data_IF_340149486463
#
_entry.id   IF_340149486463
#
_cell.length_a   1.000
_cell.length_b   1.000
_cell.length_c   1.000
_cell.angle_alpha   90.00
_cell.angle_beta   90.00
_cell.angle_gamma   90.00
#
_symmetry.space_group_name_H-M   'P 1'
#
loop_
_entity.id
_entity.type
_entity.pdbx_description
1 polymer ?
#
# COMPACT_ATOMS: atom_id res chain seq x y z
N UNK A 1 -14.62 -12.50 22.22
CA UNK A 1 -13.70 -11.99 21.64
C UNK A 1 -13.83 -13.07 20.56
N UNK A 2 -14.67 -12.05 19.16
CA UNK A 2 -14.53 -13.20 18.19
C UNK A 2 -13.20 -13.74 17.29
N UNK A 3 -13.40 -14.97 17.45
CA UNK A 3 -12.05 -15.71 17.04
C UNK A 3 -12.36 -16.07 15.49
N UNK A 4 -11.49 -15.46 14.84
CA UNK A 4 -12.11 -15.53 13.56
C UNK A 4 -10.64 -16.42 13.04
N UNK A 5 -10.68 -17.70 12.03
CA UNK A 5 -10.07 -18.56 12.09
C UNK A 5 -8.74 -18.11 10.68
N UNK A 6 -7.04 -18.38 10.87
CA UNK A 6 -6.19 -18.12 9.84
C UNK A 6 -6.61 -18.66 8.73
N UNK A 7 -6.63 -17.54 7.67
CA UNK A 7 -7.00 -17.67 6.30
C UNK A 7 -8.50 -18.51 5.97
N UNK A 8 -9.32 -18.35 6.83
CA UNK A 8 -10.59 -18.90 7.10
C UNK A 8 -11.56 -17.95 7.85
N UNK A 9 -13.26 -17.40 7.34
CA UNK A 9 -14.08 -16.69 8.18
C UNK A 9 -14.18 -17.92 9.94
N UNK A 10 -13.76 -17.16 10.88
CA UNK A 10 -13.95 -17.90 12.23
C UNK A 10 -12.72 -18.32 12.94
N UNK A 11 -11.87 -18.19 12.28
CA UNK A 11 -10.25 -18.21 13.21
C UNK A 11 -9.14 -16.89 13.33
N UNK A 12 -8.84 -16.78 14.44
CA UNK A 12 -8.11 -15.73 15.03
C UNK A 12 -6.74 -15.34 14.02
N UNK A 13 -7.32 -14.47 13.64
CA UNK A 13 -5.86 -13.92 12.81
C UNK A 13 -4.78 -13.13 14.31
N UNK A 14 -3.63 -13.36 13.49
CA UNK A 14 -2.65 -12.52 14.59
C UNK A 14 -2.83 -11.24 13.97
N UNK A 15 -2.58 -10.50 14.96
CA UNK A 15 -3.01 -8.94 14.87
C UNK A 15 -4.39 -8.60 14.02
N UNK A 16 -5.08 -9.27 14.67
CA UNK A 16 -6.68 -8.80 14.13
C UNK A 16 -7.24 -8.95 12.63
N UNK A 17 -6.22 -8.87 11.69
CA UNK A 17 -6.81 -9.04 10.43
C UNK A 17 -7.18 -7.74 9.49
N UNK A 18 -6.22 -6.62 10.44
CA UNK A 18 -6.40 -5.51 9.81
C UNK A 18 -5.38 -5.51 8.93
N UNK A 19 -5.26 -4.71 7.79
CA UNK A 19 -4.03 -4.34 7.40
C UNK A 19 -3.84 -2.82 7.38
N UNK A 20 -2.41 -2.80 8.04
CA UNK A 20 -1.82 -1.26 8.76
C UNK A 20 -1.72 -0.38 7.51
N UNK A 21 -2.94 0.38 6.89
CA UNK A 21 -3.22 1.21 6.15
C UNK A 21 -4.05 2.50 6.34
N UNK A 22 -3.76 3.74 6.47
CA UNK A 22 -4.92 4.76 6.80
C UNK A 22 -4.59 5.10 8.44
N UNK A 23 -5.96 5.07 8.74
CA UNK A 23 -5.70 5.35 10.39
C UNK A 23 -5.79 4.38 11.44
N UNK A 24 -5.61 2.97 10.61
CA UNK A 24 -5.49 1.41 11.62
C UNK A 24 -3.71 1.77 11.65
N UNK A 25 -2.85 2.21 10.66
CA UNK A 25 -1.54 2.32 10.90
C UNK A 25 -1.20 3.28 12.12
N UNK A 26 -2.05 4.30 11.89
CA UNK A 26 -1.64 5.65 13.24
C UNK A 26 -2.11 4.95 14.71
N UNK A 27 -3.72 4.37 14.41
CA UNK A 27 -3.84 4.38 15.57
C UNK A 27 -3.98 2.39 16.21
N UNK A 28 -3.33 1.45 15.44
CA UNK A 28 -3.53 0.69 15.57
C UNK A 28 -2.23 -0.32 15.59
N UNK A 29 -1.29 0.25 16.11
CA UNK A 29 0.01 -0.18 15.76
C UNK A 29 0.56 -0.22 16.88
N UNK A 30 0.11 0.33 18.05
CA UNK A 30 0.80 0.82 19.09
C UNK A 30 0.87 -0.93 20.01
N UNK A 31 2.16 -1.29 20.46
CA UNK A 31 2.22 -1.98 21.70
C UNK A 31 2.83 -3.02 20.81
N UNK A 32 2.31 -3.47 19.62
CA UNK A 32 2.88 -4.82 18.81
C UNK A 32 4.33 -4.77 18.68
N UNK A 33 4.57 -5.92 18.10
CA UNK A 33 5.71 -6.09 17.90
C UNK A 33 6.29 -5.60 16.69
N UNK A 34 7.51 -5.29 16.47
CA UNK A 34 8.50 -4.47 15.47
C UNK A 34 9.38 -5.32 15.21
N UNK A 35 9.29 -5.22 14.18
CA UNK A 35 10.76 -5.77 13.04
C UNK A 35 11.54 -4.47 12.47
N UNK A 36 12.38 -4.66 12.06
CA UNK A 36 13.48 -3.44 11.41
C UNK A 36 13.05 -3.70 9.90
N UNK A 37 13.11 -2.37 9.28
CA UNK A 37 12.84 -1.59 8.13
C UNK A 37 13.13 -2.89 7.03
N UNK A 38 14.86 -3.43 7.25
CA UNK A 38 15.11 -3.67 5.90
C UNK A 38 14.57 -5.37 5.86
N UNK A 39 14.01 -5.86 7.07
CA UNK A 39 13.23 -7.10 6.91
C UNK A 39 11.80 -7.29 5.74
N UNK A 40 12.00 -6.04 5.50
CA UNK A 40 10.24 -5.88 4.40
C UNK A 40 10.47 -6.39 2.81
N UNK A 41 10.81 -6.96 2.85
CA UNK A 41 11.39 -7.37 1.21
C UNK A 41 10.04 -7.71 0.26
N UNK A 42 8.94 -8.12 0.92
CA UNK A 42 7.93 -8.29 0.01
C UNK A 42 6.82 -7.76 -0.18
N UNK A 43 5.90 -7.47 -0.92
CA UNK A 43 4.30 -7.31 -0.83
C UNK A 43 3.67 -8.36 -0.91
N UNK A 44 3.69 -9.14 0.52
CA UNK A 44 2.86 -10.33 0.53
C UNK A 44 1.39 -10.26 0.62
N UNK A 45 0.54 -9.32 0.07
CA UNK A 45 -0.86 -9.04 0.20
C UNK A 45 -1.65 -8.72 -0.74
N UNK A 46 -0.68 -8.23 -1.83
CA UNK A 46 -1.34 -7.74 -3.06
C UNK A 46 -0.72 -8.10 -4.15
N UNK A 47 -1.58 -8.70 -4.72
CA UNK A 47 -0.77 -9.16 -6.81
C UNK A 47 -0.67 -7.92 -7.50
N UNK A 48 0.54 -7.54 -7.47
CA UNK A 48 1.17 -6.29 -8.05
C UNK A 48 1.26 -6.57 -9.63
N UNK A 49 2.01 -7.85 -9.34
CA UNK A 49 2.63 -8.41 -11.04
C UNK A 49 1.01 -8.38 -11.60
N UNK A 50 0.43 -8.94 -11.53
CA UNK A 50 -1.29 -9.75 -12.18
C UNK A 50 -2.14 -9.32 -11.38
N UNK A 51 -2.85 -8.31 -11.57
CA UNK A 51 -3.55 -7.87 -10.02
C UNK A 51 -4.71 -8.59 -11.27
N UNK A 52 -5.76 -9.35 -9.80
CA UNK A 52 -7.32 -9.81 -10.53
C UNK A 52 -8.00 -8.85 -10.19
N UNK A 53 -7.68 -7.63 -9.65
CA UNK A 53 -9.30 -6.85 -9.97
C UNK A 53 -8.11 -5.34 -8.88
N UNK A 54 -8.82 -3.94 -8.86
CA UNK A 54 -8.56 -3.29 -8.80
C UNK A 54 -10.01 -2.47 -8.08
N UNK A 55 -9.80 -1.36 -7.29
CA UNK A 55 -10.66 -0.39 -7.10
C UNK A 55 -10.68 0.76 -7.24
N UNK A 56 -12.21 1.49 -7.39
CA UNK A 56 -12.15 2.54 -8.09
C UNK A 56 -12.60 3.18 -6.56
N UNK A 57 -12.05 4.47 -6.73
CA UNK A 57 -12.74 5.30 -5.44
C UNK A 57 -13.99 6.66 -6.34
N UNK A 58 -14.67 7.07 -5.19
CA UNK A 58 -15.10 8.26 -5.85
C UNK A 58 -14.96 9.16 -6.93
N UNK A 59 -13.78 9.50 -6.70
CA UNK A 59 -12.90 10.79 -7.23
C UNK A 59 -12.02 10.11 -8.76
N UNK A 60 -12.20 8.63 -8.58
CA UNK A 60 -11.81 7.52 -10.26
C UNK A 60 -10.23 7.34 -10.11
N UNK A 61 -10.02 7.92 -9.27
CA UNK A 61 -8.79 7.09 -8.78
C UNK A 61 -8.66 5.59 -8.88
N UNK A 62 -8.10 4.88 -9.58
CA UNK A 62 -8.23 3.14 -10.06
C UNK A 62 -6.61 2.74 -9.18
N UNK A 63 -7.19 2.06 -8.16
CA UNK A 63 -5.95 1.48 -6.95
C UNK A 63 -5.85 0.10 -7.12
N UNK A 64 -4.49 -0.48 -7.05
CA UNK A 64 -3.76 -1.54 -6.75
C UNK A 64 -4.17 -2.17 -5.39
N UNK A 65 -3.79 -1.24 -4.30
CA UNK A 65 -3.95 -1.20 -2.47
C UNK A 65 -4.10 0.17 -2.77
N UNK A 66 -5.01 0.13 -1.57
CA UNK A 66 -5.13 2.02 -1.05
C UNK A 66 -4.11 3.00 -1.44
N UNK A 67 -4.57 3.75 -2.20
CA UNK A 67 -3.43 4.99 -2.54
C UNK A 67 -2.58 4.69 -3.24
N UNK A 68 -2.37 3.36 -3.51
CA UNK A 68 -1.19 3.22 -4.84
C UNK A 68 -2.11 2.51 -6.08
N UNK A 69 -1.88 3.66 -6.90
CA UNK A 69 -3.20 3.95 -8.28
C UNK A 69 -2.21 3.84 -9.62
N UNK A 70 -3.55 3.16 -10.47
CA UNK A 70 -2.84 3.52 -11.95
C UNK A 70 -2.72 4.22 -12.83
N UNK A 71 -3.84 5.34 -12.53
CA UNK A 71 -4.05 6.11 -13.01
C UNK A 71 -5.59 6.77 -12.86
N UNK A 72 -6.99 7.29 -13.42
CA UNK A 72 -7.72 7.80 -12.96
C UNK A 72 -9.17 7.61 -14.32
N UNK A 73 -10.04 6.73 -14.20
CA UNK A 73 -11.18 6.13 -14.97
C UNK A 73 -12.13 7.46 -15.30
N UNK A 74 -12.22 8.66 -14.62
CA UNK A 74 -12.89 9.71 -14.85
C UNK A 74 -12.09 10.16 -16.46
N UNK A 75 -10.49 10.19 -16.32
CA UNK A 75 -10.13 11.12 -17.31
C UNK A 75 -9.80 9.69 -18.65
N UNK A 76 -9.56 9.11 -18.06
CA UNK A 76 -9.32 7.85 -19.60
C UNK A 76 -9.92 6.84 -19.25
N UNK A 77 -10.53 5.66 -20.18
CA UNK A 77 -11.10 4.24 -20.32
C UNK A 77 -10.53 3.63 -19.25
N UNK A 78 -10.96 2.63 -18.19
CA UNK A 78 -10.79 1.79 -17.63
C UNK A 78 -10.04 0.37 -17.83
N UNK A 79 -10.40 0.47 -19.31
CA UNK A 79 -9.78 -0.87 -19.75
C UNK A 79 -8.53 -0.51 -20.19
N UNK A 80 -8.23 1.50 -20.96
CA UNK A 80 -6.88 1.49 -21.27
C UNK A 80 -5.72 1.75 -20.49
N UNK A 81 -6.05 2.42 -19.00
CA UNK A 81 -5.42 2.19 -17.81
C UNK A 81 -5.07 0.64 -17.34
N UNK A 82 -5.83 -0.45 -17.63
CA UNK A 82 -5.90 -1.96 -17.34
C UNK A 82 -4.75 -2.63 -18.16
N UNK A 83 -4.86 -2.08 -19.17
CA UNK A 83 -4.13 -2.61 -20.59
C UNK A 83 -2.84 -2.31 -20.64
N UNK A 84 -2.73 -0.91 -20.71
CA UNK A 84 -1.11 -0.14 -20.29
C UNK A 84 -0.44 -0.11 -18.88
N UNK A 85 -0.83 -1.00 -18.46
CA UNK A 85 -0.21 -1.29 -16.83
C UNK A 85 0.63 -2.48 -17.24
N UNK A 86 2.00 -1.90 -17.03
CA UNK A 86 3.14 -2.40 -16.85
C UNK A 86 3.69 -2.21 -15.87
N UNK A 87 3.52 -3.61 -14.20
CA UNK A 87 3.98 -3.52 -13.55
C UNK A 87 5.75 -3.15 -12.81
N UNK A 88 6.99 -3.51 -13.90
CA UNK A 88 7.76 -3.25 -13.85
C UNK A 88 7.99 -2.01 -14.32
N UNK A 89 7.39 -1.21 -15.08
CA UNK A 89 7.69 -0.09 -15.51
C UNK A 89 6.86 1.02 -14.31
N UNK A 90 5.98 0.27 -13.68
CA UNK A 90 5.06 1.27 -12.70
C UNK A 90 5.86 2.22 -11.60
N UNK A 91 6.51 3.37 -11.30
CA UNK A 91 7.89 3.73 -10.87
C UNK A 91 7.61 3.22 -9.27
N UNK A 92 6.53 2.40 -8.48
CA UNK A 92 6.22 2.31 -7.14
C UNK A 92 6.11 0.72 -7.21
N UNK A 93 5.15 0.22 -8.29
CA UNK A 93 5.36 -1.33 -8.19
C UNK A 93 6.00 -2.04 -8.59
N UNK A 94 7.38 -1.85 -9.30
CA UNK A 94 8.39 -2.14 -9.78
C UNK A 94 9.48 -2.33 -8.19
N UNK A 95 9.75 -1.46 -8.20
CA UNK A 95 10.19 -1.47 -6.64
C UNK A 95 9.62 -2.39 -5.27
N UNK A 96 8.52 -2.48 -5.16
CA UNK A 96 7.56 -3.40 -4.48
C UNK A 96 7.75 -4.29 -4.72
N UNK A 97 7.61 -5.07 -6.03
CA UNK A 97 8.04 -6.40 -6.38
C UNK A 97 9.59 -6.92 -6.76
N UNK A 98 10.37 -6.21 -6.44
CA UNK A 98 11.78 -6.19 -6.70
C UNK A 98 12.26 -6.65 -5.11
N UNK A 99 11.84 -5.58 -4.43
CA UNK A 99 12.52 -5.27 -3.03
C UNK A 99 11.56 -5.38 -1.68
N UNK A 100 10.28 -5.15 -2.06
CA UNK A 100 9.28 -5.03 -1.27
C UNK A 100 9.15 -3.29 -0.68
N UNK A 101 8.75 -2.87 0.22
CA UNK A 101 9.10 -1.84 1.00
C UNK A 101 10.30 -1.18 1.28
N UNK A 102 11.13 -2.57 1.89
CA UNK A 102 12.62 -1.84 1.43
C UNK A 102 13.22 -1.44 1.09
N UNK A 103 13.21 -2.25 -0.51
CA UNK A 103 13.44 -1.82 -1.74
C UNK A 103 13.23 0.10 -2.41
N UNK A 104 11.93 -0.15 -2.05
CA UNK A 104 10.97 1.40 -1.85
C UNK A 104 11.77 2.29 -1.42
N UNK A 105 12.28 2.65 0.26
CA UNK A 105 12.98 3.48 1.52
C UNK A 105 14.33 3.64 0.80
N UNK A 106 14.73 2.46 -0.22
CA UNK A 106 16.09 2.28 -0.61
C UNK A 106 16.18 3.36 -1.56
N UNK A 107 15.29 3.01 -2.78
CA UNK A 107 15.57 3.51 -4.20
C UNK A 107 15.39 5.24 -4.08
N UNK A 108 14.04 5.65 -3.15
CA UNK A 108 13.93 7.46 -3.08
C UNK A 108 14.25 7.60 -2.08
N UNK A 109 15.46 6.93 -1.26
CA UNK A 109 16.00 7.83 -0.30
C UNK A 109 15.35 8.37 0.58
N UNK A 110 14.04 7.76 0.83
CA UNK A 110 12.72 8.26 2.17
C UNK A 110 12.90 8.36 3.20
N UNK A 111 13.12 9.46 4.38
CA UNK A 111 13.36 9.05 5.95
C UNK A 111 12.02 8.53 5.96
N UNK A 112 12.52 7.42 6.91
CA UNK A 112 11.67 6.65 7.42
C UNK A 112 11.57 5.95 9.16
N UNK A 113 11.09 5.14 9.28
CA UNK A 113 11.44 4.78 11.01
C UNK A 113 12.12 4.28 10.92
N UNK A 114 12.93 2.75 12.18
CA UNK A 114 13.78 2.24 11.93
C UNK A 114 13.50 0.79 12.10
N UNK A 115 11.86 0.93 12.86
CA UNK A 115 11.39 -0.48 13.19
C UNK A 115 9.91 -0.06 12.22
N UNK A 116 8.77 -0.73 11.91
CA UNK A 116 7.72 -1.50 11.57
C UNK A 116 6.86 -2.78 12.06
N UNK A 117 5.62 -2.52 12.50
CA UNK A 117 4.95 -4.16 12.79
C UNK A 117 4.78 -4.82 11.54
N UNK A 118 4.59 -4.76 10.52
CA UNK A 118 4.65 -5.44 9.27
C UNK A 118 4.84 -4.65 7.98
N UNK A 119 4.88 -5.35 6.80
CA UNK A 119 5.19 -4.80 5.42
C UNK A 119 3.78 -3.96 5.42
N UNK A 120 2.40 -3.74 5.24
CA UNK A 120 1.67 -2.72 5.12
C UNK A 120 1.84 -1.58 5.96
N UNK A 121 2.37 -1.57 7.07
CA UNK A 121 2.50 -0.04 8.29
C UNK A 121 3.58 0.05 7.21
N UNK A 122 5.22 -0.50 6.87
CA UNK A 122 6.00 -0.06 6.77
C UNK A 122 5.68 0.67 4.68
N UNK A 123 5.15 0.10 4.25
CA UNK A 123 4.77 0.38 2.57
C UNK A 123 3.98 1.51 2.93
N UNK A 124 2.65 1.97 3.60
CA UNK A 124 1.97 2.77 3.56
C UNK A 124 2.83 3.69 4.10
N UNK A 125 3.53 3.86 5.43
CA UNK A 125 3.94 4.87 5.95
C UNK A 125 5.10 5.68 5.06
N UNK A 126 6.51 4.70 3.90
CA UNK A 126 6.75 5.67 3.17
C UNK A 126 6.18 6.21 2.00
N UNK A 127 5.00 5.17 1.57
CA UNK A 127 4.31 6.05 0.33
C UNK A 127 3.59 7.25 0.81
N UNK A 128 3.33 7.54 2.39
CA UNK A 128 2.53 8.89 2.65
C UNK A 128 3.66 9.68 2.49
N UNK A 129 5.25 9.23 3.00
CA UNK A 129 6.52 10.19 2.92
C UNK A 129 6.40 10.53 1.55
N UNK A 130 6.52 9.93 0.60
CA UNK A 130 6.48 9.75 -0.78
C UNK A 130 5.80 10.41 -1.36
N UNK A 131 3.96 10.86 -0.93
CA UNK A 131 3.30 11.44 -1.91
C UNK A 131 3.70 12.70 -2.47
N UNK A 132 4.00 13.34 -2.35
CA UNK A 132 4.63 14.79 -2.49
C UNK A 132 5.35 14.92 -4.08
N UNK A 133 6.28 13.60 -4.13
CA UNK A 133 7.56 13.30 -5.08
C UNK A 133 7.15 12.63 -6.09
N UNK A 134 5.56 11.50 -5.54
CA UNK A 134 4.86 10.89 -6.50
C UNK A 134 3.76 10.63 -6.79
N UNK A 135 3.16 11.63 -6.80
CA UNK A 135 1.42 12.27 -6.87
C UNK A 135 0.64 11.88 -7.40
N UNK A 136 0.86 11.36 -8.80
CA UNK A 136 0.09 10.77 -9.91
C UNK A 136 0.21 9.36 -9.56
N UNK A 137 0.59 8.65 -8.51
CA UNK A 137 0.77 7.09 -7.97
C UNK A 137 0.67 6.92 -6.74
N UNK A 138 0.23 8.03 -5.98
CA UNK A 138 -0.13 8.06 -4.74
C UNK A 138 -1.39 8.97 -4.46
N UNK A 139 -2.08 8.83 -4.59
CA UNK A 139 -2.88 9.29 -4.41
C UNK A 139 -5.02 9.09 -4.13
N UNK A 140 -5.68 9.55 -3.33
CA UNK A 140 -5.68 10.73 -3.11
C UNK A 140 -5.28 11.08 -1.87
N UNK A 141 -4.81 12.32 -1.48
CA UNK A 141 -4.37 12.75 -0.18
C UNK A 141 -5.29 12.19 0.92
N UNK A 142 -6.88 11.97 0.47
CA UNK A 142 -7.39 11.08 2.12
C UNK A 142 -7.03 9.52 2.59
N UNK A 143 -6.30 9.54 1.50
CA UNK A 143 -6.07 8.30 1.52
C UNK A 143 -4.68 8.02 2.13
N UNK A 144 -3.92 9.30 2.48
CA UNK A 144 -2.78 9.13 3.72
C UNK A 144 -3.31 10.12 4.56
N UNK A 145 -4.74 10.43 4.81
CA UNK A 145 -5.28 11.17 6.12
C UNK A 145 -5.25 12.68 6.17
N UNK A 146 -4.68 13.33 4.78
CA UNK A 146 -4.46 14.23 4.41
C UNK A 146 -6.24 15.49 4.03
N UNK A 147 -6.73 16.01 4.82
CA UNK A 147 -7.65 16.62 4.76
C UNK A 147 -7.67 17.28 3.04
N UNK A 148 -8.87 17.38 2.03
CA UNK A 148 -8.64 18.32 0.86
C UNK A 148 -8.95 20.18 1.65
N UNK A 149 -8.05 20.23 0.86
CA UNK A 149 -8.23 22.19 1.29
C UNK A 149 -9.49 22.05 0.28
#
# INVERSE_FOLDING_TARGET
MLVVPPGGKGQPIVGGGVRFRGRAAAKLTEGLPRRRWQEFRTCPHEELERPSRVHIDPLGFVHLCQGLVLGNAWQRPLVDIIHEYDPWEHPICGLLLGAGPAGLARAFRVKHEATYVDECHCCYDLRRRLRRRAGQWLAPDQMYGVAQS
#
